data_IF_577282011883
#
_entry.id   IF_577282011883
#
_cell.length_a   1.000
_cell.length_b   1.000
_cell.length_c   1.000
_cell.angle_alpha   90.00
_cell.angle_beta   90.00
_cell.angle_gamma   90.00
#
_symmetry.space_group_name_H-M   'P 1'
#
loop_
_entity.id
_entity.type
_entity.pdbx_description
1 polymer ?
#
# COMPACT_ATOMS: atom_id res chain seq x y z
N UNK A 1 10.60 16.03 -7.88
CA UNK A 1 11.01 14.47 -8.85
C UNK A 1 10.54 13.35 -7.41
N UNK A 2 11.14 13.08 -6.06
CA UNK A 2 11.29 12.25 -5.42
C UNK A 2 10.02 11.60 -4.79
N UNK A 3 8.66 12.43 -5.07
CA UNK A 3 7.38 12.65 -4.86
C UNK A 3 6.90 11.72 -5.52
N UNK A 4 7.23 11.93 -7.10
CA UNK A 4 6.12 11.58 -8.09
C UNK A 4 6.59 9.97 -8.48
N UNK A 5 7.82 9.51 -8.87
CA UNK A 5 7.72 8.55 -8.54
C UNK A 5 7.77 7.35 -7.61
N UNK A 6 8.03 7.70 -6.46
CA UNK A 6 7.07 7.58 -5.03
C UNK A 6 5.67 7.05 -4.89
N UNK A 7 5.03 7.68 -5.81
CA UNK A 7 3.61 7.99 -6.19
C UNK A 7 3.37 7.05 -6.89
N UNK A 8 3.82 7.22 -8.25
CA UNK A 8 3.75 6.19 -9.47
C UNK A 8 4.11 4.51 -8.90
N UNK A 9 4.90 4.03 -7.86
CA UNK A 9 5.65 2.93 -7.37
C UNK A 9 4.01 2.86 -6.32
N UNK A 10 3.80 3.89 -5.86
CA UNK A 10 2.81 2.98 -4.83
C UNK A 10 1.25 2.69 -5.35
N UNK A 11 0.89 2.88 -6.98
CA UNK A 11 -0.10 2.83 -7.40
C UNK A 11 0.37 2.20 -7.66
N UNK A 12 1.36 1.35 -8.64
CA UNK A 12 1.57 0.13 -9.35
C UNK A 12 1.38 -1.21 -7.65
N UNK A 13 2.26 -1.18 -6.65
CA UNK A 13 1.95 -1.67 -5.65
C UNK A 13 0.85 -1.81 -4.90
N UNK A 14 -0.50 -0.83 -4.89
CA UNK A 14 -1.56 -1.03 -4.37
C UNK A 14 -2.20 -2.09 -5.47
N UNK A 15 -2.21 -1.93 -6.99
CA UNK A 15 -2.88 -2.60 -7.36
C UNK A 15 -2.49 -4.53 -6.90
N UNK A 16 -1.25 -4.37 -6.59
CA UNK A 16 -0.37 -5.93 -6.20
C UNK A 16 -1.50 -6.00 -4.77
N UNK A 17 -1.41 -5.39 -3.77
CA UNK A 17 -1.55 -6.08 -2.50
C UNK A 17 -3.45 -6.19 -3.04
N UNK A 18 -4.09 -4.97 -3.36
CA UNK A 18 -5.63 -5.53 -3.53
C UNK A 18 -6.23 -6.78 -4.57
N UNK A 19 -4.94 -7.00 -5.11
CA UNK A 19 -5.00 -8.11 -5.64
C UNK A 19 -4.86 -9.54 -4.89
N UNK A 20 -4.34 -9.37 -3.90
CA UNK A 20 -3.60 -10.09 -2.61
C UNK A 20 -4.46 -10.30 -2.11
N UNK A 21 -5.07 -9.01 -1.66
CA UNK A 21 -5.87 -8.95 -0.31
C UNK A 21 -7.22 -8.61 -0.43
N UNK A 22 -8.16 -9.51 -1.46
CA UNK A 22 -9.32 -8.94 -2.29
C UNK A 22 -10.20 -8.84 -1.33
N UNK A 23 -10.20 -10.49 -0.13
CA UNK A 23 -11.25 -10.22 0.60
C UNK A 23 -10.41 -10.53 2.29
N UNK A 24 -9.70 -9.22 2.26
CA UNK A 24 -9.58 -9.33 3.53
C UNK A 24 -8.57 -7.73 3.94
N UNK A 25 -9.69 -6.48 3.66
CA UNK A 25 -9.25 -5.23 3.17
C UNK A 25 -9.48 -4.90 4.55
N UNK A 26 -10.10 -5.15 6.02
CA UNK A 26 -9.87 -5.25 7.50
C UNK A 26 -8.58 -5.38 7.80
N UNK A 27 -7.64 -6.27 6.88
CA UNK A 27 -6.40 -6.35 7.59
C UNK A 27 -5.54 -4.91 7.24
N UNK A 28 -5.74 -4.41 5.99
CA UNK A 28 -5.03 -3.35 5.55
C UNK A 28 -5.46 -1.97 6.10
N UNK A 29 -6.84 -2.29 6.76
CA UNK A 29 -7.51 -1.04 7.57
C UNK A 29 -6.83 -1.22 9.08
N UNK A 30 -6.27 -2.02 9.69
CA UNK A 30 -5.48 -2.27 10.87
C UNK A 30 -4.24 -2.04 10.60
N UNK A 31 -3.72 -2.13 9.35
CA UNK A 31 -1.81 -2.22 9.31
C UNK A 31 -2.02 -0.85 9.52
N UNK A 32 -3.44 0.41 8.56
CA UNK A 32 -2.84 1.77 8.33
C UNK A 32 -3.04 2.08 9.86
N UNK A 33 -3.96 1.48 11.02
CA UNK A 33 -3.90 1.91 12.31
C UNK A 33 -2.87 1.93 13.11
N UNK A 34 -2.07 0.72 13.28
CA UNK A 34 -1.13 -0.23 13.83
C UNK A 34 0.10 0.71 13.49
N UNK A 35 0.59 0.69 12.35
CA UNK A 35 1.92 1.23 12.21
C UNK A 35 1.77 2.86 12.14
N UNK A 36 0.58 3.15 11.68
CA UNK A 36 0.35 4.97 11.23
C UNK A 36 -0.67 5.65 11.83
N UNK A 37 -1.35 4.94 12.77
CA UNK A 37 -2.65 5.58 13.31
C UNK A 37 -3.19 6.20 12.61
N UNK A 38 -3.21 6.09 11.46
CA UNK A 38 -4.39 6.01 9.84
C UNK A 38 -5.86 5.45 10.43
N UNK A 39 -6.82 6.15 10.75
CA UNK A 39 -8.38 5.73 10.43
C UNK A 39 -8.76 5.44 9.28
N UNK A 40 -9.09 4.47 8.88
CA UNK A 40 -9.28 4.37 7.47
C UNK A 40 -11.04 3.26 7.41
N UNK A 41 -11.73 3.00 6.56
CA UNK A 41 -12.52 2.04 6.40
C UNK A 41 -12.29 1.03 5.49
N UNK A 42 -12.45 -0.10 5.28
CA UNK A 42 -11.97 -1.40 4.46
C UNK A 42 -13.26 -1.32 2.98
N UNK A 43 -12.44 -0.48 2.33
CA UNK A 43 -12.88 -0.34 1.09
C UNK A 43 -12.49 0.38 0.66
N UNK A 44 -11.69 -0.05 -0.50
CA UNK A 44 -10.77 -0.41 -1.89
C UNK A 44 -10.34 1.11 -1.61
N UNK A 45 -11.43 1.97 -2.43
CA UNK A 45 -11.00 3.44 -2.67
C UNK A 45 -10.71 4.18 -1.49
N UNK A 46 -11.33 4.38 -0.47
CA UNK A 46 -10.78 4.34 0.89
C UNK A 46 -9.53 4.13 0.99
N UNK A 47 -9.28 2.96 0.91
CA UNK A 47 -7.61 2.66 1.40
C UNK A 47 -6.81 3.57 0.76
N UNK A 48 -7.04 3.41 -0.61
CA UNK A 48 -6.36 3.41 -1.88
C UNK A 48 -6.21 5.13 -1.51
N UNK A 49 -6.96 5.95 -1.34
CA UNK A 49 -6.90 7.46 -1.15
C UNK A 49 -6.44 7.79 -0.10
N UNK A 50 -6.36 7.03 1.23
CA UNK A 50 -5.60 6.98 2.40
C UNK A 50 -4.28 6.85 1.95
N UNK A 51 -3.37 5.80 1.82
CA UNK A 51 -2.27 5.61 1.44
C UNK A 51 -1.47 6.09 0.29
N UNK A 52 -2.10 6.89 -0.62
CA UNK A 52 -1.92 7.44 -1.77
C UNK A 52 -1.27 8.78 -1.06
N UNK A 53 -2.07 9.43 -0.43
CA UNK A 53 -2.16 11.11 -0.06
C UNK A 53 -1.25 10.94 1.18
N UNK A 54 -0.94 9.83 1.83
CA UNK A 54 0.34 9.91 3.05
C UNK A 54 1.29 10.20 2.27
N UNK A 55 2.24 11.00 3.50
CA UNK A 55 3.66 10.89 3.10
C UNK A 55 4.39 10.70 4.07
N UNK A 56 4.11 9.77 4.63
CA UNK A 56 4.40 8.85 5.88
C UNK A 56 4.67 7.51 5.73
N UNK A 57 3.51 6.72 4.49
CA UNK A 57 3.61 5.41 4.23
C UNK A 57 4.69 5.77 2.94
N UNK A 58 5.32 4.76 2.66
CA UNK A 58 6.15 4.68 1.42
C UNK A 58 6.46 3.86 0.56
N UNK A 59 6.59 3.76 -1.17
CA UNK A 59 6.25 2.47 -1.79
C UNK A 59 6.98 1.40 -0.90
N UNK A 60 8.06 1.49 -0.25
CA UNK A 60 8.64 0.70 0.27
C UNK A 60 8.14 -0.36 1.69
N UNK A 61 7.29 0.37 2.01
CA UNK A 61 6.27 -0.42 3.40
C UNK A 61 5.13 -1.07 2.68
N UNK A 62 4.39 -0.86 1.38
CA UNK A 62 3.40 -1.24 0.84
C UNK A 62 4.09 -2.44 0.43
N UNK A 63 5.85 -2.59 -0.11
CA UNK A 63 6.16 -3.40 -0.99
C UNK A 63 6.19 -4.30 0.15
N UNK A 64 6.79 -4.41 1.56
CA UNK A 64 6.88 -4.97 2.76
C UNK A 64 5.79 -6.26 3.29
N UNK A 65 4.66 -5.18 3.23
CA UNK A 65 3.24 -5.64 3.22
C UNK A 65 3.11 -6.38 2.59
N UNK A 66 3.06 -6.20 1.36
CA UNK A 66 2.89 -7.73 -0.16
C UNK A 66 3.85 -8.54 0.62
N UNK A 67 5.24 -8.27 0.43
CA UNK A 67 5.96 -9.88 1.01
C UNK A 67 5.41 -10.61 2.02
N UNK A 68 5.22 -9.72 3.09
CA UNK A 68 4.57 -10.32 4.74
C UNK A 68 3.73 -10.82 4.18
N UNK A 69 2.56 -11.04 3.34
CA UNK A 69 1.44 -11.43 2.43
C UNK A 69 1.62 -12.66 1.70
N UNK A 70 3.38 -13.13 1.41
CA UNK A 70 3.03 -14.13 0.60
C UNK A 70 3.14 -13.83 -0.86
N UNK A 71 2.98 -12.37 -1.16
CA UNK A 71 3.14 -11.79 -2.29
C UNK A 71 4.74 -11.90 -2.97
N UNK A 72 4.99 -11.27 -4.20
CA UNK A 72 6.24 -10.68 -4.79
C UNK A 72 5.89 -9.30 -5.72
N UNK A 73 7.45 -9.07 -5.16
CA UNK A 73 7.20 -7.43 -5.63
C UNK A 73 8.48 -7.69 -6.81
N UNK A 74 8.15 -6.67 -7.85
CA UNK A 74 9.42 -6.65 -9.01
C UNK A 74 9.72 -5.62 -8.11
N UNK A 75 11.61 -5.84 -8.75
CA UNK A 75 12.38 -5.18 -8.21
C UNK A 75 12.94 -3.85 -9.03
N UNK A 76 12.11 -4.09 -10.58
CA UNK A 76 12.12 -2.73 -11.57
C UNK A 76 11.43 -1.89 -11.68
N UNK A 77 10.73 -2.15 -10.48
CA UNK A 77 9.87 -0.86 -10.15
C UNK A 77 10.81 0.18 -9.64
N UNK A 78 11.94 0.21 -8.80
CA UNK A 78 12.91 1.59 -8.24
C UNK A 78 13.79 1.80 -9.51
N UNK A 79 14.29 0.91 -10.47
CA UNK A 79 15.13 1.66 -11.66
C UNK A 79 14.57 2.51 -12.50
#
# INVERSE_FOLDING_TARGET
MKSEKDREIKEILLRDLFSIKKDSLEEISEWLYEEYGIKAEPKEEVLKKKILSSKEITSHDIALLIIENGGYVNEQLWF
#
